data_IF_014475053243
#
_entry.id   IF_014475053243
#
_cell.length_a   1.000
_cell.length_b   1.000
_cell.length_c   1.000
_cell.angle_alpha   90.00
_cell.angle_beta   90.00
_cell.angle_gamma   90.00
#
_symmetry.space_group_name_H-M   'P 1'
#
loop_
_entity.id
_entity.type
_entity.pdbx_description
1 polymer ?
#
# COMPACT_ATOMS: atom_id res chain seq x y z
N UNK A 1 8.22 6.24 14.06
CA UNK A 1 8.86 6.69 12.63
C UNK A 1 7.79 5.84 11.65
N UNK A 2 7.23 4.61 11.90
CA UNK A 2 6.98 3.66 10.74
C UNK A 2 5.05 4.49 10.27
N UNK A 3 4.76 5.05 11.34
CA UNK A 3 3.82 5.39 11.29
C UNK A 3 3.60 6.48 9.86
N UNK A 4 4.89 7.35 9.65
CA UNK A 4 5.37 8.33 8.94
C UNK A 4 5.70 7.78 7.20
N UNK A 5 6.29 6.50 7.36
CA UNK A 5 6.26 6.02 5.88
C UNK A 5 5.31 5.71 5.40
N UNK A 6 4.39 5.02 6.30
CA UNK A 6 2.56 4.50 5.59
C UNK A 6 2.14 5.55 4.98
N UNK A 7 1.92 6.65 6.04
CA UNK A 7 1.33 7.66 5.71
C UNK A 7 1.82 8.37 4.15
N UNK A 8 3.12 8.51 3.84
CA UNK A 8 3.74 9.11 2.86
C UNK A 8 3.35 7.79 1.69
N UNK A 9 3.67 6.54 1.59
CA UNK A 9 3.32 5.93 1.09
C UNK A 9 1.88 6.10 0.51
N UNK A 10 1.15 5.71 1.20
CA UNK A 10 -0.74 5.83 0.99
C UNK A 10 -0.69 7.00 0.96
N UNK A 11 -0.39 8.31 0.83
CA UNK A 11 -0.25 9.60 -0.26
C UNK A 11 -0.30 9.42 -1.48
N UNK A 12 1.23 9.04 -2.01
CA UNK A 12 1.68 8.85 -2.97
C UNK A 12 1.03 7.95 -4.22
N UNK A 13 0.47 6.69 -3.61
CA UNK A 13 -0.34 5.93 -4.12
C UNK A 13 -1.73 6.54 -4.01
N UNK A 14 -2.14 7.36 -3.15
CA UNK A 14 -3.56 8.16 -3.75
C UNK A 14 -3.68 8.84 -4.91
N UNK A 15 -2.13 10.05 -4.91
CA UNK A 15 -2.04 10.55 -6.26
C UNK A 15 -1.48 10.02 -7.51
N UNK A 16 -0.40 8.44 -7.56
CA UNK A 16 -0.70 7.65 -8.61
C UNK A 16 -2.86 7.26 -9.06
N UNK A 17 -3.07 7.06 -8.30
CA UNK A 17 -4.07 5.90 -8.57
C UNK A 17 -5.94 7.24 -8.41
N UNK A 18 -5.28 8.33 -8.48
CA UNK A 18 -6.35 9.58 -8.21
C UNK A 18 -7.61 9.45 -9.20
N UNK A 19 -8.58 9.54 -9.23
CA UNK A 19 -10.15 9.38 -10.01
C UNK A 19 -10.08 7.89 -10.20
N UNK A 20 -9.19 7.24 -10.07
CA UNK A 20 -9.49 5.57 -10.52
C UNK A 20 -9.61 4.89 -9.43
N UNK A 21 -9.41 5.05 -8.09
CA UNK A 21 -9.62 4.65 -6.75
C UNK A 21 -9.94 5.42 -5.95
N UNK A 22 -10.95 5.21 -4.87
CA UNK A 22 -11.08 5.99 -3.71
C UNK A 22 -9.93 6.15 -2.95
N UNK A 23 -9.71 7.30 -2.30
CA UNK A 23 -8.54 7.53 -1.54
C UNK A 23 -8.34 6.58 -0.12
N UNK A 24 -9.97 6.53 0.43
CA UNK A 24 -10.06 5.03 1.24
C UNK A 24 -9.85 4.33 0.91
N UNK A 25 -9.89 3.50 -0.08
CA UNK A 25 -9.52 2.17 -0.68
C UNK A 25 -8.10 1.96 -0.27
N UNK A 26 -7.14 3.14 -1.27
CA UNK A 26 -5.99 3.04 -1.41
C UNK A 26 -5.04 2.72 0.47
N UNK A 27 -5.74 3.85 1.01
CA UNK A 27 -5.27 3.63 2.62
C UNK A 27 -5.27 2.24 3.12
N UNK A 28 -6.76 1.56 2.79
CA UNK A 28 -6.68 0.25 3.29
C UNK A 28 -5.52 -0.85 2.66
N UNK A 29 -5.47 -0.42 1.33
CA UNK A 29 -4.60 -1.56 0.74
C UNK A 29 -2.86 -1.59 1.43
N UNK A 30 -2.82 -0.18 1.29
CA UNK A 30 -1.54 -0.07 1.95
C UNK A 30 -1.47 -0.80 3.45
N UNK A 31 -2.58 -0.05 4.24
CA UNK A 31 -2.21 -1.07 5.94
C UNK A 31 -2.60 -2.41 6.31
N UNK A 32 -3.04 -3.00 5.12
CA UNK A 32 -3.42 -4.73 4.78
C UNK A 32 -1.96 -5.29 4.51
N UNK A 33 -1.63 -4.40 3.38
CA UNK A 33 -0.19 -5.06 3.24
C UNK A 33 0.86 -4.74 4.06
N UNK A 34 0.84 -3.65 4.84
CA UNK A 34 2.02 -3.75 5.63
C UNK A 34 1.55 -4.96 7.18
N UNK A 35 0.24 -4.40 7.02
CA UNK A 35 0.06 -5.79 8.61
C UNK A 35 0.29 -7.31 7.85
N UNK A 36 0.08 -7.09 6.56
CA UNK A 36 0.59 -8.63 6.41
C UNK A 36 1.58 -9.36 6.54
N UNK A 37 2.57 -8.12 6.11
CA UNK A 37 3.77 -8.78 6.34
C UNK A 37 4.82 -8.19 7.43
N UNK A 38 4.11 -7.23 8.09
CA UNK A 38 4.87 -7.04 9.11
C UNK A 38 4.82 -8.60 10.29
N UNK A 39 4.32 -9.53 9.88
CA UNK A 39 4.37 -10.78 10.87
C UNK A 39 5.23 -11.78 9.94
N UNK A 40 6.00 -11.19 9.12
CA UNK A 40 6.59 -12.09 8.82
C UNK A 40 8.32 -12.03 8.70
N UNK A 41 8.83 -10.96 9.60
CA UNK A 41 9.76 -10.96 10.57
C UNK A 41 11.04 -10.44 9.18
N UNK A 42 10.53 -9.59 8.51
CA UNK A 42 11.40 -9.06 7.37
C UNK A 42 12.52 -8.08 7.81
N UNK A 43 13.51 -7.66 7.30
CA UNK A 43 14.52 -6.15 7.25
C UNK A 43 13.65 -5.28 6.76
N UNK A 44 13.38 -4.35 7.29
CA UNK A 44 12.71 -2.57 7.02
C UNK A 44 12.79 -2.30 5.88
N UNK A 45 13.74 -2.35 4.70
CA UNK A 45 13.92 -2.29 3.54
C UNK A 45 12.66 -2.91 2.86
N UNK A 46 13.43 -3.87 3.24
CA UNK A 46 12.77 -5.20 2.14
C UNK A 46 11.48 -5.21 2.82
N UNK A 47 10.30 -4.87 3.94
CA UNK A 47 9.53 -4.40 4.43
C UNK A 47 8.56 -3.61 3.25
N UNK A 48 9.37 -2.22 3.32
CA UNK A 48 8.91 -1.13 2.75
C UNK A 48 8.48 -1.39 1.36
N UNK A 49 9.63 -2.32 0.71
CA UNK A 49 9.59 -2.48 -0.89
C UNK A 49 8.37 -3.51 -0.93
N UNK A 50 8.09 -4.62 -0.47
CA UNK A 50 7.38 -5.58 -0.53
C UNK A 50 5.88 -5.05 -0.19
N UNK A 51 5.54 -3.93 0.95
CA UNK A 51 4.49 -3.50 0.72
C UNK A 51 3.96 -2.49 -0.16
N UNK A 52 4.56 -1.61 -0.81
CA UNK A 52 4.58 -1.07 -1.60
C UNK A 52 4.06 -1.75 -2.86
N UNK A 53 4.91 -3.24 -3.41
CA UNK A 53 4.40 -3.63 -4.41
C UNK A 53 3.21 -4.19 -4.29
N UNK A 54 3.06 -4.84 -3.08
CA UNK A 54 1.61 -5.28 -2.43
C UNK A 54 0.20 -4.82 -2.83
N UNK A 55 1.01 -3.57 -2.25
CA UNK A 55 -0.88 -2.33 -2.38
C UNK A 55 -0.66 -2.06 -3.47
N UNK A 56 0.51 -1.75 -4.55
CA UNK A 56 0.13 -1.89 -5.91
C UNK A 56 -0.60 -2.61 -6.70
N UNK A 57 -0.43 -3.81 -6.35
CA UNK A 57 -1.21 -5.44 -6.37
C UNK A 57 -2.32 -5.35 -6.79
N UNK A 58 -2.87 -5.16 -5.20
CA UNK A 58 -4.14 -5.11 -5.10
C UNK A 58 -4.87 -4.10 -5.77
N UNK A 59 -4.36 -3.06 -5.64
CA UNK A 59 -4.92 -2.24 -6.15
C UNK A 59 -5.22 -2.00 -7.70
N UNK A 60 -3.86 -2.08 -8.62
CA UNK A 60 -4.29 -2.84 -10.22
C UNK A 60 -5.30 -4.00 -10.57
N UNK A 61 -4.94 -4.77 -9.38
CA UNK A 61 -6.20 -5.91 -9.23
C UNK A 61 -7.78 -5.43 -9.50
N UNK A 62 -8.14 -4.83 -8.65
CA UNK A 62 -9.25 -3.84 -8.29
C UNK A 62 -9.45 -3.22 -9.25
N UNK A 63 -9.10 -2.34 -10.22
CA UNK A 63 -9.43 -1.51 -11.80
C UNK A 63 -9.34 -2.86 -12.54
N UNK A 64 -8.62 -4.01 -12.80
CA UNK A 64 -8.80 -5.17 -13.70
C UNK A 64 -9.75 -5.83 -13.63
N UNK A 65 -10.52 -5.98 -12.08
CA UNK A 65 -12.14 -6.72 -12.10
C UNK A 65 -13.36 -5.68 -11.77
N UNK A 66 -13.05 -4.17 -12.42
CA UNK A 66 -14.19 -3.21 -12.56
C UNK A 66 -14.61 -3.56 -13.68
#
# INVERSE_FOLDING_TARGET
MADLHLWWLAETLTCEYAGAVAADTVVRAVSSAARTLRRLDLSDDVFWELTEQMARRQLTDLLAHR
#
